data_IF_604529530489
#
_entry.id   IF_604529530489
#
_cell.length_a   1.000
_cell.length_b   1.000
_cell.length_c   1.000
_cell.angle_alpha   90.00
_cell.angle_beta   90.00
_cell.angle_gamma   90.00
#
_symmetry.space_group_name_H-M   'P 1'
#
loop_
_entity.id
_entity.type
_entity.pdbx_description
1 polymer ?
#
# COMPACT_ATOMS: atom_id res chain seq x y z
N UNK A 1 -2.55 -2.78 -9.99
CA UNK A 1 -2.06 -2.49 -9.04
C UNK A 1 -3.30 -3.31 -7.95
N UNK A 2 -2.71 -3.68 -7.00
CA UNK A 2 -3.54 -4.41 -5.90
C UNK A 2 -4.42 -3.57 -4.56
N UNK A 3 -3.17 -2.56 -4.29
CA UNK A 3 -4.28 -1.04 -3.44
C UNK A 3 -4.95 -0.64 -4.44
N UNK A 4 -4.74 -0.13 -5.40
CA UNK A 4 -6.35 0.61 -6.13
C UNK A 4 -7.09 -0.12 -6.15
N UNK A 5 -6.98 -1.82 -6.23
CA UNK A 5 -8.10 -2.69 -6.68
C UNK A 5 -9.39 -2.22 -4.88
N UNK A 6 -8.32 -2.32 -4.13
CA UNK A 6 -9.13 -2.21 -2.64
C UNK A 6 -9.69 -1.16 -2.46
N UNK A 7 -8.95 -0.35 -2.38
CA UNK A 7 -9.58 1.29 -2.76
C UNK A 7 -10.72 1.48 -3.97
N UNK A 8 -10.56 1.13 -4.66
CA UNK A 8 -12.06 1.21 -5.99
C UNK A 8 -12.94 0.66 -5.28
N UNK A 9 -13.03 -0.52 -4.80
CA UNK A 9 -14.03 -1.26 -4.23
C UNK A 9 -14.75 -0.60 -2.72
N UNK A 10 -13.99 -0.53 -2.07
CA UNK A 10 -13.96 0.80 -0.62
C UNK A 10 -14.94 1.80 -1.06
N UNK A 11 -14.58 2.24 -2.15
CA UNK A 11 -15.33 3.31 -2.84
C UNK A 11 -16.88 2.99 -3.12
N UNK A 12 -16.78 2.26 -3.66
CA UNK A 12 -18.13 1.80 -4.22
C UNK A 12 -19.03 1.03 -2.77
N UNK A 13 -18.50 0.38 -2.49
CA UNK A 13 -18.86 -0.19 -0.83
C UNK A 13 -19.52 1.01 0.80
N UNK A 14 -19.00 2.02 -0.04
CA UNK A 14 -19.66 3.05 0.91
C UNK A 14 -18.30 3.24 2.37
N UNK A 15 -17.38 2.02 2.19
CA UNK A 15 -16.58 2.14 3.46
C UNK A 15 -15.90 3.46 3.59
N UNK A 16 -15.10 4.00 2.37
CA UNK A 16 -14.09 5.70 2.48
C UNK A 16 -15.52 6.47 2.98
N UNK A 17 -15.41 7.33 3.76
CA UNK A 17 -15.93 8.70 4.02
C UNK A 17 -15.65 9.69 2.89
N UNK A 18 -15.16 9.30 1.59
CA UNK A 18 -14.87 10.02 0.38
C UNK A 18 -14.51 9.06 -0.51
N UNK A 19 -15.37 9.04 -1.44
CA UNK A 19 -15.80 8.12 -2.54
C UNK A 19 -14.80 8.19 -3.31
N UNK A 20 -13.84 9.00 -3.71
CA UNK A 20 -12.75 9.61 -4.92
C UNK A 20 -11.48 9.17 -4.62
N UNK A 21 -11.20 8.42 -3.40
CA UNK A 21 -10.05 7.97 -2.84
C UNK A 21 -9.31 7.04 -4.48
N UNK A 22 -8.29 7.63 -4.32
CA UNK A 22 -7.11 6.96 -5.70
C UNK A 22 -6.13 6.71 -5.49
N UNK A 23 -5.31 5.59 -5.70
CA UNK A 23 -3.74 5.68 -5.89
C UNK A 23 -3.33 7.11 -6.60
N UNK A 24 -2.23 7.38 -6.15
CA UNK A 24 -1.31 8.61 -6.78
C UNK A 24 -0.53 7.79 -7.84
N UNK A 25 -0.09 8.58 -9.17
CA UNK A 25 0.30 7.94 -10.01
C UNK A 25 2.20 7.92 -9.15
N UNK A 26 2.05 9.01 -8.34
CA UNK A 26 3.41 9.02 -7.75
C UNK A 26 4.02 8.47 -7.15
N UNK A 27 4.98 7.14 -6.96
CA UNK A 27 5.93 6.81 -6.31
C UNK A 27 7.01 7.06 -5.90
N UNK A 28 7.50 7.13 -4.63
CA UNK A 28 8.72 7.93 -4.23
C UNK A 28 9.65 6.75 -3.83
N UNK A 29 10.74 6.47 -3.99
CA UNK A 29 11.25 5.35 -3.79
C UNK A 29 13.04 5.58 -3.82
N UNK A 30 13.64 5.23 -2.79
CA UNK A 30 15.25 5.60 -2.78
C UNK A 30 15.75 4.30 -3.06
N UNK A 31 16.88 3.87 -3.58
CA UNK A 31 17.89 2.94 -4.03
C UNK A 31 19.07 3.15 -3.44
N UNK A 32 19.97 2.25 -3.11
CA UNK A 32 21.41 1.69 -3.23
C UNK A 32 21.57 1.65 -4.23
N UNK A 33 23.29 2.06 -4.52
CA UNK A 33 24.08 1.89 -6.10
C UNK A 33 23.27 0.36 -6.34
N UNK A 34 23.11 -0.65 -5.20
CA UNK A 34 23.67 -2.28 -5.75
C UNK A 34 22.21 -2.48 -5.91
N UNK A 35 21.05 -1.45 -6.10
CA UNK A 35 19.60 -1.56 -6.36
C UNK A 35 18.77 -2.20 -5.04
N UNK A 36 19.40 -2.02 -4.04
CA UNK A 36 18.52 -2.68 -3.15
C UNK A 36 17.64 -1.33 -2.75
N UNK A 37 16.59 -1.65 -2.59
CA UNK A 37 15.04 -0.19 -1.99
C UNK A 37 15.45 -0.31 -0.49
N UNK A 38 16.22 0.94 -0.09
CA UNK A 38 16.37 1.97 1.17
C UNK A 38 14.89 2.17 1.39
N UNK A 39 14.05 3.03 0.72
CA UNK A 39 12.68 3.54 1.16
C UNK A 39 11.98 3.59 0.11
N UNK A 40 10.64 3.43 0.38
CA UNK A 40 9.22 3.81 -0.88
C UNK A 40 8.05 4.51 -0.03
N UNK A 41 7.47 5.21 -0.65
CA UNK A 41 6.48 6.19 -0.10
C UNK A 41 5.41 5.85 -1.20
N UNK A 42 4.47 5.24 -0.98
CA UNK A 42 2.89 4.82 -1.83
C UNK A 42 2.03 6.36 -1.51
N UNK A 43 1.31 7.07 -2.59
CA UNK A 43 0.59 8.16 -2.39
C UNK A 43 -0.83 7.92 -2.84
N UNK A 44 -1.97 8.82 -2.06
CA UNK A 44 -3.40 8.40 -2.54
C UNK A 44 -3.79 10.74 -2.46
N UNK A 45 -4.70 10.00 -3.37
CA UNK A 45 -5.16 11.15 -3.84
C UNK A 45 -6.55 11.35 -3.35
N UNK A 46 -7.80 12.34 -3.32
CA UNK A 46 -9.13 12.42 -3.05
C UNK A 46 -9.53 13.70 -4.11
N UNK A 47 -10.86 14.26 -4.16
CA UNK A 47 -10.81 15.32 -4.33
C UNK A 47 -10.93 16.77 -3.79
N UNK A 48 -10.10 16.57 -2.72
CA UNK A 48 -10.08 17.89 -1.21
C UNK A 48 -8.37 17.36 -0.92
N UNK A 49 -7.65 16.54 -1.61
CA UNK A 49 -6.46 16.62 -1.29
C UNK A 49 -5.49 15.80 -2.32
N UNK A 50 -4.45 15.96 -2.66
CA UNK A 50 -3.45 15.26 -3.20
C UNK A 50 -2.08 14.79 -2.81
N UNK A 51 -1.47 13.90 -3.03
CA UNK A 51 -0.22 13.16 -2.85
C UNK A 51 -0.39 12.81 -1.18
N UNK A 52 -1.11 12.44 -0.46
CA UNK A 52 -1.27 12.20 0.95
C UNK A 52 -0.62 10.70 1.16
N UNK A 53 0.51 10.44 1.62
CA UNK A 53 1.30 9.51 2.32
C UNK A 53 0.14 8.23 3.09
N UNK A 54 -0.19 7.18 2.06
CA UNK A 54 -0.60 5.71 2.51
C UNK A 54 -0.27 4.51 2.76
N UNK A 55 0.99 4.42 2.45
CA UNK A 55 2.01 3.64 2.95
C UNK A 55 3.92 3.80 2.48
N UNK A 56 4.39 4.04 3.76
CA UNK A 56 6.03 4.33 4.04
C UNK A 56 6.52 2.80 4.39
N UNK A 57 7.61 2.95 3.49
CA UNK A 57 8.24 2.10 3.75
C UNK A 57 9.93 2.26 4.45
N UNK A 58 10.14 2.98 5.39
CA UNK A 58 11.16 4.07 6.04
C UNK A 58 12.32 3.04 6.24
N UNK A 59 13.32 4.03 5.66
CA UNK A 59 14.66 3.79 5.73
C UNK A 59 15.15 2.86 7.15
N UNK A 60 14.54 3.09 8.49
CA UNK A 60 14.83 2.30 10.08
C UNK A 60 13.91 1.02 10.06
N UNK A 61 13.11 0.17 8.70
CA UNK A 61 12.66 -0.42 8.58
C UNK A 61 10.70 -0.74 9.25
N UNK A 62 10.40 0.79 9.85
CA UNK A 62 9.33 0.94 10.16
C UNK A 62 8.43 1.22 9.34
N UNK A 63 7.28 0.36 8.92
CA UNK A 63 6.57 0.49 7.75
C UNK A 63 4.82 1.73 8.87
N UNK A 64 4.78 2.14 7.99
CA UNK A 64 3.96 3.61 8.08
C UNK A 64 2.63 2.96 7.36
N UNK A 65 1.53 3.52 7.79
CA UNK A 65 -0.21 3.68 7.45
C UNK A 65 -0.97 4.53 7.25
N UNK A 66 -0.79 5.44 6.46
CA UNK A 66 -1.87 6.56 6.50
C UNK A 66 -2.18 7.63 7.88
N UNK A 67 -0.84 7.94 8.59
CA UNK A 67 -1.07 8.87 9.58
C UNK A 67 -2.06 10.26 9.15
N UNK A 68 -2.88 10.07 8.21
CA UNK A 68 -3.85 11.26 8.14
C UNK A 68 -4.99 10.44 8.38
N UNK A 69 -5.18 9.39 7.70
CA UNK A 69 -6.59 8.58 7.76
C UNK A 69 -6.94 7.67 9.21
N UNK A 70 -8.10 8.02 9.67
CA UNK A 70 -8.71 7.79 10.72
C UNK A 70 -9.86 6.43 10.29
N UNK A 71 -10.29 5.99 11.11
CA UNK A 71 -11.57 4.96 10.93
C UNK A 71 -11.30 4.00 9.27
N UNK A 72 -12.20 4.20 8.88
CA UNK A 72 -13.19 3.54 8.08
C UNK A 72 -11.90 3.68 6.87
N UNK A 73 -11.32 4.53 6.47
CA UNK A 73 -10.57 5.33 5.51
C UNK A 73 -9.35 4.30 5.47
N UNK A 74 -8.60 3.90 6.38
CA UNK A 74 -7.41 2.75 6.39
C UNK A 74 -7.67 1.69 5.90
N UNK A 75 -8.91 0.85 6.38
CA UNK A 75 -9.12 0.01 6.41
C UNK A 75 -8.86 -1.01 4.62
N UNK A 76 -9.37 -0.20 3.28
CA UNK A 76 -9.14 -0.69 2.38
C UNK A 76 -7.01 -1.17 2.06
N UNK A 77 -6.58 0.24 2.97
CA UNK A 77 -5.04 0.19 2.48
C UNK A 77 -4.35 -1.07 3.10
N UNK A 78 -4.86 -1.16 4.61
CA UNK A 78 -4.21 -2.09 5.40
C UNK A 78 -4.85 -3.23 4.40
N UNK A 79 -6.22 -3.77 4.09
CA UNK A 79 -6.48 -5.07 3.43
C UNK A 79 -5.85 -5.64 2.43
N UNK A 80 -5.33 -4.30 1.60
CA UNK A 80 -4.81 -4.59 0.20
C UNK A 80 -3.14 -4.81 0.81
N UNK A 81 -2.61 -4.28 1.73
CA UNK A 81 -1.12 -4.92 2.58
C UNK A 81 -0.64 -5.76 3.05
N UNK A 82 -2.27 -6.58 3.59
CA UNK A 82 -2.49 -8.04 4.10
C UNK A 82 -2.52 -9.09 2.87
N UNK A 83 -3.33 -8.80 1.88
CA UNK A 83 -3.29 -9.82 0.82
C UNK A 83 -2.09 -9.19 0.16
N UNK A 84 -1.05 -8.57 0.07
CA UNK A 84 0.24 -8.27 -0.47
C UNK A 84 0.95 -9.42 0.29
N UNK A 85 1.35 -9.28 1.82
CA UNK A 85 1.85 -10.28 2.60
C UNK A 85 1.72 -11.20 2.48
N UNK A 86 0.25 -12.03 2.41
CA UNK A 86 -0.18 -13.83 2.02
C UNK A 86 0.53 -14.56 1.10
N UNK A 87 0.26 -13.21 -0.25
CA UNK A 87 1.23 -13.77 -1.61
C UNK A 87 2.45 -13.59 -1.44
N UNK A 88 3.39 -12.78 -0.55
CA UNK A 88 4.61 -13.07 -0.18
C UNK A 88 4.69 -14.27 0.31
N UNK A 89 3.77 -14.71 1.28
CA UNK A 89 4.14 -16.17 1.77
C UNK A 89 4.12 -17.31 1.25
N UNK A 90 2.83 -17.33 0.25
CA UNK A 90 2.58 -18.02 -0.48
C UNK A 90 3.61 -18.46 -1.65
N UNK A 91 4.32 -17.49 -1.86
CA UNK A 91 5.31 -17.67 -3.16
C UNK A 91 6.77 -17.93 -2.10
N UNK A 92 6.97 -18.35 -1.19
CA UNK A 92 8.36 -18.39 -0.38
C UNK A 92 7.81 -19.88 0.11
N UNK A 93 6.25 -20.52 0.07
CA UNK A 93 6.19 -21.51 0.77
C UNK A 93 6.19 -22.48 -0.80
N UNK A 94 6.15 -21.60 -1.76
CA UNK A 94 6.03 -22.35 -2.93
C UNK A 94 7.49 -22.91 -3.64
N UNK A 95 8.36 -21.61 -3.45
CA UNK A 95 9.74 -22.12 -3.48
C UNK A 95 10.76 -23.01 -3.14
N UNK A 96 9.97 -23.22 -1.79
CA UNK A 96 10.55 -23.93 -0.40
C UNK A 96 10.09 -25.20 -0.93
N UNK A 97 8.68 -25.72 -1.95
CA UNK A 97 7.87 -26.81 -2.15
C UNK A 97 8.72 -27.49 -3.95
N UNK A 98 9.23 -26.34 -4.33
CA UNK A 98 10.57 -26.86 -5.57
C UNK A 98 11.77 -26.90 -5.09
N UNK A 99 11.75 -26.86 -3.99
CA UNK A 99 13.31 -27.15 -3.62
C UNK A 99 13.68 -28.95 -3.10
N UNK A 100 12.49 -29.67 -2.93
CA UNK A 100 12.76 -30.57 -2.58
C UNK A 100 12.45 -31.84 -3.04
#
# INVERSE_FOLDING_TARGET
>A
MLLNKHIRQANKDGITSVNTMRMSEKVKSKYKSNGELIECYLFMNSHYFTQRECISFNKDGFIGFCGWAGGTNSVPIINAFIEWCNYLDELSNDCKAQNL
#
